data_IF_362357716580
#
_entry.id   IF_362357716580
#
_cell.length_a   1.000
_cell.length_b   1.000
_cell.length_c   1.000
_cell.angle_alpha   90.00
_cell.angle_beta   90.00
_cell.angle_gamma   90.00
#
_symmetry.space_group_name_H-M   'P 1'
#
loop_
_entity.id
_entity.type
_entity.pdbx_description
1 polymer ?
#
# COMPACT_ATOMS: atom_id res chain seq x y z
N UNK A 1 -43.60 -28.75 -21.10
CA UNK A 1 -43.92 -27.27 -20.98
C UNK A 1 -42.03 -26.77 -19.69
N UNK A 2 -41.39 -27.37 -19.92
CA UNK A 2 -39.34 -27.21 -19.28
C UNK A 2 -38.71 -26.19 -20.29
N UNK A 3 -38.76 -26.16 -21.22
CA UNK A 3 -37.64 -25.57 -22.35
C UNK A 3 -37.48 -24.18 -22.09
N UNK A 4 -38.87 -23.31 -21.98
CA UNK A 4 -39.02 -21.63 -22.10
C UNK A 4 -38.41 -21.24 -20.64
N UNK A 5 -38.68 -21.92 -19.44
CA UNK A 5 -38.49 -20.70 -18.12
C UNK A 5 -37.02 -21.38 -17.87
N UNK A 6 -36.35 -22.75 -18.24
CA UNK A 6 -34.73 -23.17 -18.15
C UNK A 6 -34.15 -21.93 -19.41
N UNK A 7 -34.48 -22.12 -20.42
CA UNK A 7 -33.68 -21.09 -21.10
C UNK A 7 -33.63 -19.12 -20.84
N UNK A 8 -34.54 -19.02 -19.91
CA UNK A 8 -34.70 -17.98 -19.09
C UNK A 8 -33.70 -17.58 -18.27
N UNK A 9 -34.53 -18.53 -17.41
CA UNK A 9 -32.66 -19.01 -16.34
C UNK A 9 -31.24 -18.82 -16.72
N UNK A 10 -31.03 -19.86 -17.63
CA UNK A 10 -29.78 -19.92 -17.96
C UNK A 10 -29.16 -18.70 -18.66
N UNK A 11 -30.03 -17.67 -19.41
CA UNK A 11 -29.87 -16.57 -20.10
C UNK A 11 -29.14 -15.45 -19.06
N UNK A 12 -30.17 -15.27 -18.31
CA UNK A 12 -29.92 -14.46 -17.27
C UNK A 12 -28.41 -14.84 -16.10
N UNK A 13 -28.63 -15.70 -15.53
CA UNK A 13 -27.45 -16.19 -15.13
C UNK A 13 -26.10 -16.21 -15.80
N UNK A 14 -26.27 -16.23 -16.93
CA UNK A 14 -24.52 -16.13 -17.95
C UNK A 14 -24.59 -14.47 -18.22
N UNK A 15 -25.52 -13.66 -18.65
CA UNK A 15 -25.93 -12.03 -17.97
C UNK A 15 -24.76 -11.52 -17.26
N UNK A 16 -25.36 -12.28 -16.30
CA UNK A 16 -24.92 -11.98 -14.47
C UNK A 16 -23.32 -12.09 -14.41
N UNK A 17 -22.99 -13.56 -14.91
CA UNK A 17 -21.37 -14.03 -14.93
C UNK A 17 -20.76 -13.39 -15.70
N UNK A 18 -21.22 -12.69 -17.11
CA UNK A 18 -20.41 -12.19 -18.32
C UNK A 18 -20.48 -11.15 -17.68
N UNK A 19 -21.35 -10.29 -17.27
CA UNK A 19 -21.52 -8.78 -16.77
C UNK A 19 -20.44 -8.73 -15.33
N UNK A 20 -20.28 -9.68 -14.35
CA UNK A 20 -19.71 -9.27 -13.12
C UNK A 20 -17.73 -9.84 -13.58
N UNK A 21 -17.60 -10.72 -14.50
CA UNK A 21 -16.20 -11.07 -15.05
C UNK A 21 -16.01 -9.46 -16.05
N UNK A 22 -17.17 -8.74 -16.63
CA UNK A 22 -16.06 -7.81 -17.59
C UNK A 22 -16.39 -6.16 -16.42
N UNK A 23 -17.06 -6.48 -15.58
CA UNK A 23 -17.01 -5.25 -13.96
C UNK A 23 -15.45 -5.63 -13.53
N UNK A 24 -15.23 -6.90 -13.45
CA UNK A 24 -14.35 -7.16 -12.37
C UNK A 24 -13.33 -6.87 -12.86
N UNK A 25 -12.82 -7.15 -14.49
CA UNK A 25 -11.97 -6.93 -15.14
C UNK A 25 -11.43 -5.22 -15.57
N UNK A 26 -12.47 -5.15 -15.96
CA UNK A 26 -12.42 -3.26 -15.70
C UNK A 26 -12.35 -2.20 -14.69
N UNK A 27 -12.90 -2.79 -13.45
CA UNK A 27 -11.88 -2.39 -12.11
C UNK A 27 -11.07 -2.75 -11.64
N UNK A 28 -10.46 -4.15 -11.99
CA UNK A 28 -8.78 -4.04 -11.97
C UNK A 28 -8.32 -3.15 -12.89
N UNK A 29 -8.25 -3.37 -14.44
CA UNK A 29 -7.66 -2.49 -15.07
C UNK A 29 -7.51 -1.16 -14.18
N UNK A 30 -8.65 -0.43 -14.38
CA UNK A 30 -8.83 1.12 -13.41
C UNK A 30 -7.60 1.25 -12.24
N UNK A 31 -7.93 -0.15 -11.51
CA UNK A 31 -7.22 0.35 -9.97
C UNK A 31 -5.94 0.31 -10.22
N UNK A 32 -5.27 -0.68 -11.23
CA UNK A 32 -3.67 -0.92 -11.65
C UNK A 32 -2.91 0.03 -12.04
N UNK A 33 -4.13 0.91 -13.47
CA UNK A 33 -3.45 2.09 -14.21
C UNK A 33 -3.66 3.26 -13.46
N UNK A 34 -5.01 3.80 -12.45
CA UNK A 34 -4.98 4.99 -11.88
C UNK A 34 -4.80 4.85 -10.76
N UNK A 35 -5.56 3.82 -9.89
CA UNK A 35 -5.70 4.04 -8.40
C UNK A 35 -4.56 3.84 -7.54
N UNK A 36 -3.72 2.63 -8.34
CA UNK A 36 -2.28 2.24 -7.55
C UNK A 36 -1.30 3.53 -7.83
N UNK A 37 -1.15 3.64 -8.57
CA UNK A 37 0.12 5.00 -8.95
C UNK A 37 -0.36 6.36 -8.23
N UNK A 38 -1.45 7.07 -8.43
CA UNK A 38 -2.32 8.00 -7.45
C UNK A 38 -1.91 8.02 -6.49
N UNK A 39 -2.26 6.55 -5.52
CA UNK A 39 -2.09 5.65 -3.67
C UNK A 39 -0.42 6.17 -3.61
N UNK A 40 0.14 5.52 -4.55
CA UNK A 40 1.30 5.38 -4.53
C UNK A 40 2.37 6.48 -4.50
N UNK A 41 2.10 7.60 -4.96
CA UNK A 41 2.62 8.82 -5.00
C UNK A 41 1.81 9.30 -3.74
N UNK A 42 0.30 9.53 -3.39
CA UNK A 42 -0.07 9.95 -2.46
C UNK A 42 0.72 9.45 -0.89
N UNK A 43 0.97 8.56 -0.72
CA UNK A 43 1.15 7.73 0.52
C UNK A 43 2.63 8.50 0.53
N UNK A 44 3.64 8.54 -0.47
CA UNK A 44 5.09 8.83 -0.57
C UNK A 44 5.07 10.54 -0.15
N UNK A 45 4.32 11.19 -0.71
CA UNK A 45 4.19 12.67 0.00
C UNK A 45 3.95 12.61 1.14
N UNK A 46 3.32 12.07 1.76
CA UNK A 46 2.73 11.51 3.25
C UNK A 46 4.34 11.64 4.18
N UNK A 47 4.72 10.24 3.46
CA UNK A 47 6.03 9.89 3.97
C UNK A 47 7.10 10.78 4.21
N UNK A 48 7.50 12.03 2.99
CA UNK A 48 8.35 13.18 3.00
C UNK A 48 7.53 14.24 3.59
N UNK A 49 6.70 14.13 3.71
CA UNK A 49 6.03 15.33 4.83
C UNK A 49 6.67 14.74 6.07
N UNK A 50 6.44 13.65 6.66
CA UNK A 50 6.75 13.06 8.15
C UNK A 50 8.20 13.00 8.11
N UNK A 51 9.21 12.64 7.34
CA UNK A 51 10.89 12.98 7.44
C UNK A 51 10.67 14.79 7.64
N UNK A 52 10.61 15.44 6.83
CA UNK A 52 10.48 16.72 6.27
C UNK A 52 10.39 17.18 8.35
N UNK A 53 9.26 17.06 8.76
CA UNK A 53 9.00 17.59 10.20
C UNK A 53 9.65 16.62 11.15
N UNK A 54 10.13 15.62 11.02
CA UNK A 54 10.91 14.92 11.88
C UNK A 54 12.82 15.41 11.86
N UNK A 55 12.80 15.47 10.90
CA UNK A 55 14.07 16.03 10.91
C UNK A 55 14.13 17.75 11.25
N UNK A 56 13.06 18.36 11.09
CA UNK A 56 13.21 19.97 12.37
C UNK A 56 13.13 20.11 13.55
N UNK A 57 12.82 18.71 14.02
CA UNK A 57 12.14 18.51 15.44
C UNK A 57 13.93 18.17 16.64
N UNK A 58 13.60 18.85 17.37
CA UNK A 58 15.32 18.31 18.50
C UNK A 58 15.31 16.86 19.05
N UNK A 59 16.59 16.12 18.98
CA UNK A 59 16.36 15.10 19.08
C UNK A 59 15.57 14.20 20.16
N UNK A 60 15.22 14.89 21.52
CA UNK A 60 14.52 14.46 22.34
C UNK A 60 12.62 14.63 22.27
N UNK A 61 12.17 15.23 21.24
CA UNK A 61 11.31 15.37 21.00
C UNK A 61 10.68 14.40 19.41
N UNK A 62 11.57 13.67 19.32
CA UNK A 62 11.62 13.20 17.84
C UNK A 62 11.08 11.63 17.66
N UNK A 63 10.49 11.05 19.10
CA UNK A 63 10.10 10.24 18.91
C UNK A 63 9.27 10.21 19.71
N UNK A 64 8.49 11.58 20.31
CA UNK A 64 7.26 12.16 20.82
C UNK A 64 6.24 12.41 19.23
N UNK A 65 7.02 12.93 18.50
CA UNK A 65 6.62 13.27 17.04
C UNK A 65 5.83 12.03 16.17
N UNK A 66 7.13 11.08 16.33
CA UNK A 66 6.75 9.74 15.82
C UNK A 66 5.49 9.04 16.38
N UNK A 67 5.67 8.66 18.06
CA UNK A 67 4.03 8.85 18.17
C UNK A 67 2.88 9.00 18.07
N UNK A 68 2.93 10.60 18.06
CA UNK A 68 1.58 11.29 17.37
C UNK A 68 1.34 10.61 16.08
N UNK A 69 1.96 10.66 14.93
CA UNK A 69 2.15 10.16 13.85
C UNK A 69 1.22 8.63 13.86
N UNK A 70 1.65 7.94 14.84
CA UNK A 70 1.40 6.33 14.64
C UNK A 70 0.03 6.27 15.38
N UNK A 71 -0.63 7.51 16.70
CA UNK A 71 -1.89 7.85 16.74
C UNK A 71 -2.68 7.96 15.87
N UNK A 72 -2.35 8.14 14.44
CA UNK A 72 -3.36 8.08 13.26
C UNK A 72 -3.46 6.93 12.37
N UNK A 73 -3.05 5.89 13.34
CA UNK A 73 -2.91 4.46 12.83
C UNK A 73 -1.53 4.47 11.62
N UNK A 74 -0.78 4.76 11.90
CA UNK A 74 0.42 4.73 10.90
C UNK A 74 1.15 3.84 11.25
N UNK A 75 1.92 2.60 11.18
CA UNK A 75 2.75 1.63 11.55
C UNK A 75 4.36 2.12 11.35
N UNK A 76 5.48 2.68 11.80
CA UNK A 76 6.82 3.10 11.30
C UNK A 76 7.83 2.30 12.26
N UNK A 77 8.68 2.05 11.35
CA UNK A 77 9.91 1.21 11.54
C UNK A 77 11.39 2.58 11.21
N UNK A 78 12.50 2.65 11.92
CA UNK A 78 12.93 3.26 11.84
C UNK A 78 14.22 2.52 11.92
N UNK A 79 15.58 2.85 11.06
CA UNK A 79 16.69 2.06 10.71
C UNK A 79 17.63 2.73 11.43
N UNK A 80 18.84 2.87 11.91
CA UNK A 80 19.57 3.36 12.62
C UNK A 80 21.06 2.92 11.66
N UNK A 81 22.44 3.86 11.11
CA UNK A 81 23.42 3.40 10.82
C UNK A 81 24.11 2.22 11.07
N UNK A 82 23.37 1.63 12.46
CA UNK A 82 24.17 0.55 12.31
C UNK A 82 22.80 -0.42 12.40
N UNK A 83 22.04 -0.83 11.74
CA UNK A 83 20.73 -1.39 11.13
C UNK A 83 20.19 -1.60 12.46
N UNK A 84 20.13 -1.24 13.34
CA UNK A 84 19.21 -1.61 14.57
C UNK A 84 17.77 -0.56 14.11
N UNK A 85 16.69 -1.56 14.61
CA UNK A 85 15.55 -0.54 14.06
C UNK A 85 14.61 -0.68 15.05
N UNK A 86 13.96 0.45 15.19
CA UNK A 86 12.92 0.45 16.24
C UNK A 86 11.32 0.46 15.49
N UNK A 87 10.78 0.24 16.34
CA UNK A 87 9.50 0.29 16.04
C UNK A 87 8.37 1.12 16.72
N UNK A 88 7.43 1.98 16.00
CA UNK A 88 6.82 3.37 17.10
C UNK A 88 5.23 2.87 15.90
N UNK A 89 4.27 2.58 17.11
CA UNK A 89 2.89 2.26 16.61
C UNK A 89 3.00 0.42 16.74
N UNK A 90 1.50 0.01 15.98
CA UNK A 90 1.44 -1.29 16.25
C UNK A 90 2.44 -1.76 15.04
N UNK A 91 1.92 -3.38 15.37
CA UNK A 91 3.50 -3.91 14.96
C UNK A 91 3.02 -4.48 13.43
N UNK A 92 4.07 -4.27 12.34
CA UNK A 92 3.79 -4.50 10.87
C UNK A 92 3.86 -6.15 11.27
N UNK A 93 2.91 -6.58 10.29
CA UNK A 93 2.79 -7.77 10.20
C UNK A 93 3.56 -8.51 9.14
N UNK A 94 4.43 -8.05 8.35
CA UNK A 94 5.89 -8.34 7.64
C UNK A 94 6.70 -7.08 7.91
N UNK A 95 7.92 -7.71 8.30
CA UNK A 95 8.97 -7.02 8.72
C UNK A 95 9.96 -7.32 7.72
N UNK A 96 9.80 -8.17 6.42
CA UNK A 96 11.01 -8.22 5.59
C UNK A 96 10.97 -7.66 4.15
N UNK A 97 12.15 -6.80 4.57
CA UNK A 97 12.76 -5.95 3.69
C UNK A 97 13.79 -6.48 3.04
N UNK A 98 14.81 -6.36 1.88
CA UNK A 98 15.76 -6.81 1.39
C UNK A 98 16.94 -6.25 1.67
N UNK A 99 17.84 -6.87 1.99
CA UNK A 99 19.02 -5.88 2.28
C UNK A 99 19.87 -4.83 1.17
N UNK A 100 19.41 -5.29 -0.32
CA UNK A 100 19.38 -4.06 -1.13
C UNK A 100 18.54 -3.32 -1.22
N UNK A 101 17.09 -3.13 -0.48
CA UNK A 101 16.51 -2.07 -0.92
C UNK A 101 17.24 -1.02 0.74
N UNK A 102 17.26 -2.01 1.87
CA UNK A 102 17.90 -1.13 2.82
C UNK A 102 19.38 -0.51 2.72
N UNK A 103 20.17 -1.09 1.81
CA UNK A 103 21.16 -0.17 1.11
C UNK A 103 21.33 0.62 0.64
N UNK A 104 19.88 0.64 -0.51
CA UNK A 104 19.59 1.80 -1.22
C UNK A 104 19.39 3.14 -0.15
N UNK A 105 17.71 2.91 0.50
CA UNK A 105 17.64 3.96 1.76
C UNK A 105 18.80 4.50 2.35
N UNK A 106 19.54 3.91 2.99
CA UNK A 106 20.69 4.48 3.80
C UNK A 106 21.32 5.06 2.64
N UNK A 107 21.58 4.86 1.33
CA UNK A 107 22.37 5.82 0.52
C UNK A 107 21.59 6.98 0.11
N UNK A 108 20.25 7.32 0.56
CA UNK A 108 19.53 8.41 0.68
C UNK A 108 18.75 8.34 -0.90
N UNK A 109 18.69 6.74 -1.50
CA UNK A 109 17.66 6.43 -2.33
C UNK A 109 15.88 6.28 -1.87
N UNK A 110 15.19 6.82 -2.41
CA UNK A 110 13.79 6.77 -2.01
C UNK A 110 13.10 5.42 -2.06
N UNK A 111 12.63 4.52 -1.48
CA UNK A 111 11.95 3.18 -2.06
C UNK A 111 10.48 3.12 -1.98
N UNK A 112 9.34 2.91 -3.06
CA UNK A 112 8.65 2.97 -3.10
C UNK A 112 8.02 1.55 -2.99
N UNK A 113 7.45 1.03 -1.78
CA UNK A 113 7.11 -0.39 -1.85
C UNK A 113 5.94 -0.58 -2.54
N UNK A 114 4.58 0.46 -2.46
CA UNK A 114 3.06 0.16 -3.35
C UNK A 114 3.56 -0.01 -4.58
N UNK A 115 4.66 0.97 -5.03
CA UNK A 115 5.19 0.85 -6.55
C UNK A 115 5.24 -0.43 -7.38
N UNK A 116 6.33 -0.82 -6.54
CA UNK A 116 7.21 -2.16 -6.99
C UNK A 116 6.64 -3.28 -6.31
N UNK A 117 5.71 -3.31 -5.63
CA UNK A 117 4.67 -4.39 -5.33
C UNK A 117 4.07 -5.30 -6.58
N UNK A 118 4.49 -6.61 -7.12
CA UNK A 118 4.43 -7.30 -8.28
C UNK A 118 2.63 -6.93 -8.69
N UNK A 119 2.47 -7.03 -9.36
CA UNK A 119 0.81 -6.55 -9.78
C UNK A 119 0.56 -8.36 -9.76
N UNK A 120 -0.39 -8.73 -9.41
CA UNK A 120 -1.19 -10.08 -9.69
C UNK A 120 -2.82 -9.50 -10.37
N UNK A 121 -2.68 -10.27 -11.46
CA UNK A 121 -4.61 -10.06 -11.78
C UNK A 121 -5.51 -10.41 -11.39
#
# INVERSE_FOLDING_TARGET
MKSLYSRFVFMTVGIMLLSSIIGFLLTNVYYQVKLKPYNSEKILKYAEEVKSLYEKQSEENQEAYLQSIAKLGYEIYIVDDQKNGKRIGNAFRKTSISDATVHKVLQGETFNGVSTYPTRL
#
